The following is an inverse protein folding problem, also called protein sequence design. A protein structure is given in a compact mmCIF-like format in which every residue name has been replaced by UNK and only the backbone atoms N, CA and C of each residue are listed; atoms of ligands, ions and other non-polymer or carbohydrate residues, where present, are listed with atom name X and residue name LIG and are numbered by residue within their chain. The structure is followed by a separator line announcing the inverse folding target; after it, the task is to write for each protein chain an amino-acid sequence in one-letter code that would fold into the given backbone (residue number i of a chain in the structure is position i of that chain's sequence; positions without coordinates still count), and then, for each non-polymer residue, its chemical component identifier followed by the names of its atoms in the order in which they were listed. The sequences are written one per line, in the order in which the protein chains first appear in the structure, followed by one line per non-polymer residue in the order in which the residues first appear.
data_IF_323942202443
#
_entry.id   IF_323942202443
#
_cell.length_a   1.000
_cell.length_b   1.000
_cell.length_c   1.000
_cell.angle_alpha   90.00
_cell.angle_beta   90.00
_cell.angle_gamma   90.00
#
_symmetry.space_group_name_H-M   'P 1'
#
loop_
_entity.id
_entity.type
_entity.pdbx_description
1 polymer ?
#
# COMPACT_ATOMS: atom_id res chain seq x y z
N UNK A 1 5.13 9.07 8.30
CA UNK A 1 4.74 9.19 7.13
C UNK A 1 3.31 9.01 7.56
N UNK A 2 2.04 10.07 6.49
CA UNK A 2 1.25 10.71 7.33
C UNK A 2 0.80 9.98 6.25
N UNK A 3 -1.15 9.66 6.60
CA UNK A 3 -1.73 8.96 5.50
C UNK A 3 -1.85 10.35 4.34
N UNK A 4 -1.34 11.37 4.28
CA UNK A 4 -1.69 12.38 3.18
C UNK A 4 -0.28 11.72 1.91
N UNK A 5 0.69 11.48 3.02
CA UNK A 5 1.58 11.02 1.90
C UNK A 5 2.08 9.87 1.85
N UNK A 6 1.07 8.73 1.96
CA UNK A 6 1.02 7.72 1.83
C UNK A 6 0.07 7.77 -0.19
N UNK A 7 -0.88 8.49 0.45
CA UNK A 7 -2.41 8.80 -0.68
C UNK A 7 -1.65 9.59 -2.05
N UNK A 8 -0.65 10.08 -1.74
CA UNK A 8 0.18 10.88 -2.37
C UNK A 8 1.13 10.06 -3.17
N UNK A 9 2.52 8.75 -2.38
CA UNK A 9 2.50 8.14 -2.72
C UNK A 9 1.71 7.45 -3.88
N UNK A 10 0.83 6.63 -3.42
CA UNK A 10 -0.17 5.90 -4.29
C UNK A 10 -0.45 6.86 -5.69
N UNK A 11 -0.82 7.83 -5.14
CA UNK A 11 -0.89 8.79 -6.59
C UNK A 11 0.19 8.53 -7.21
N UNK A 12 1.19 9.07 -6.86
CA UNK A 12 2.37 8.97 -8.21
C UNK A 12 2.58 7.62 -8.65
N UNK A 13 1.78 6.80 -8.48
CA UNK A 13 2.42 5.50 -9.47
C UNK A 13 1.41 5.57 -10.89
N UNK A 14 0.60 6.50 -10.79
CA UNK A 14 -0.58 7.07 -11.86
C UNK A 14 -1.54 6.18 -12.47
N UNK A 15 -1.50 5.11 -11.51
CA UNK A 15 -2.76 4.14 -11.40
C UNK A 15 -3.53 4.66 -10.56
N UNK A 16 -4.94 4.04 -11.48
CA UNK A 16 -6.06 4.12 -10.05
C UNK A 16 -6.16 4.12 -9.44
N UNK A 17 -6.69 4.71 -8.12
CA UNK A 17 -6.32 3.91 -6.38
C UNK A 17 -7.55 4.09 -5.66
N UNK A 18 -7.50 3.50 -4.75
CA UNK A 18 -8.32 3.75 -3.14
C UNK A 18 -7.41 3.34 -1.71
N UNK A 19 -8.41 3.79 -1.25
CA UNK A 19 -7.95 3.50 0.55
C UNK A 19 -9.10 2.39 0.51
N UNK A 20 -8.29 1.29 0.92
CA UNK A 20 -9.09 -0.15 1.05
C UNK A 20 -9.65 -0.76 0.36
N UNK A 21 -10.74 -0.09 -0.28
CA UNK A 21 -11.27 -0.77 -1.32
C UNK A 21 -12.09 0.58 -2.19
N UNK A 22 -12.44 0.30 -3.51
CA UNK A 22 -13.22 1.15 -4.40
C UNK A 22 -14.98 0.73 -3.52
N UNK A 23 -15.38 2.26 -4.00
CA UNK A 23 -17.20 2.06 -3.74
C UNK A 23 -17.49 0.89 -4.86
N UNK A 24 -18.69 0.42 -4.26
CA UNK A 24 -19.70 -0.97 -4.99
C UNK A 24 -19.38 -0.10 -6.15
N UNK A 25 -19.73 -0.81 -7.62
CA UNK A 25 -19.64 -0.24 -9.05
C UNK A 25 -18.61 0.39 -9.47
N UNK A 26 -17.87 0.98 -8.65
CA UNK A 26 -16.88 2.12 -8.89
C UNK A 26 -15.55 1.67 -9.50
N UNK A 27 -15.33 0.23 -9.51
CA UNK A 27 -14.03 -0.40 -9.69
C UNK A 27 -13.72 -0.55 -11.24
N UNK A 28 -12.27 0.52 -11.49
CA UNK A 28 -12.02 0.50 -12.85
C UNK A 28 -11.43 -0.76 -13.59
N UNK A 29 -11.03 -0.42 -14.83
CA UNK A 29 -10.58 -1.54 -15.50
C UNK A 29 -9.04 -1.55 -14.82
N UNK A 30 -8.74 -2.88 -14.68
CA UNK A 30 -7.47 -3.55 -14.17
C UNK A 30 -6.13 -2.35 -15.31
N UNK A 31 -5.13 -2.18 -14.97
CA UNK A 31 -4.52 -2.10 -13.39
C UNK A 31 -5.00 -1.28 -12.66
N UNK A 32 -5.14 -1.38 -11.46
CA UNK A 32 -5.56 -0.60 -10.13
C UNK A 32 -4.89 -0.83 -8.81
N UNK A 33 -5.09 0.20 -7.95
CA UNK A 33 -4.06 0.09 -7.10
C UNK A 33 -4.84 0.07 -5.97
N UNK A 34 -4.55 -0.44 -4.92
CA UNK A 34 -5.67 -0.26 -3.47
C UNK A 34 -4.31 -0.50 -2.11
N UNK A 35 -4.90 0.62 -1.50
CA UNK A 35 -3.77 0.63 -0.29
C UNK A 35 -4.76 0.32 1.26
N UNK A 36 -3.76 0.05 2.19
CA UNK A 36 -4.87 0.11 3.40
C UNK A 36 -3.68 -0.43 4.41
N UNK A 37 -3.66 -0.50 5.72
CA UNK A 37 -3.21 -0.25 6.84
C UNK A 37 -3.89 -1.57 7.55
N UNK A 38 -3.96 -2.84 7.44
CA UNK A 38 -4.26 -3.86 8.43
C UNK A 38 -3.88 -4.26 9.53
N UNK A 39 -3.35 -3.44 9.71
CA UNK A 39 -2.93 -3.79 11.33
C UNK A 39 -1.41 -2.96 11.73
N UNK A 40 -1.48 -2.59 12.87
CA UNK A 40 -0.38 -1.55 13.75
C UNK A 40 0.66 -3.01 14.42
N UNK A 41 2.19 -2.67 14.50
CA UNK A 41 2.51 -3.26 15.09
C UNK A 41 3.43 -2.33 15.68
N UNK A 42 2.95 -2.02 16.79
CA UNK A 42 3.68 -0.17 17.77
C UNK A 42 4.54 -0.90 18.32
N UNK A 43 5.67 -0.08 18.53
CA UNK A 43 7.03 -0.50 19.23
C UNK A 43 6.39 -0.17 20.83
N UNK A 44 6.42 -0.98 21.79
CA UNK A 44 6.02 -0.60 23.29
C UNK A 44 7.17 -1.39 24.15
N UNK A 45 7.50 0.20 24.99
CA UNK A 45 8.39 -0.15 25.82
C UNK A 45 7.49 0.29 27.42
N UNK A 46 7.99 -0.12 28.32
CA UNK A 46 7.58 0.37 29.40
C UNK A 46 5.83 0.67 29.60
N UNK A 47 5.11 -0.33 29.13
CA UNK A 47 3.41 -0.63 28.84
C UNK A 47 3.38 0.65 28.10
N UNK A 48 3.74 1.36 27.13
CA UNK A 48 3.27 2.96 26.79
C UNK A 48 3.81 2.39 24.94
N UNK A 49 3.15 3.16 24.34
CA UNK A 49 3.25 3.05 22.72
C UNK A 49 4.53 4.12 22.78
N UNK A 50 5.52 3.56 22.07
CA UNK A 50 6.94 4.83 22.11
C UNK A 50 6.82 5.34 20.37
N UNK A 51 6.57 4.23 19.64
CA UNK A 51 6.27 4.61 18.29
C UNK A 51 5.29 3.98 17.39
N UNK A 52 4.65 4.65 17.00
CA UNK A 52 3.37 4.41 16.05
C UNK A 52 4.00 3.69 15.02
N UNK A 53 3.83 2.27 14.42
CA UNK A 53 4.01 1.95 13.30
C UNK A 53 3.51 0.87 12.77
N UNK A 54 2.94 1.67 11.74
CA UNK A 54 1.35 0.99 10.61
C UNK A 54 2.19 -0.05 9.84
N UNK A 55 1.38 -1.32 9.41
CA UNK A 55 1.46 -2.18 8.15
C UNK A 55 0.94 -1.51 7.50
N UNK A 56 1.56 -1.51 6.53
CA UNK A 56 0.82 -1.01 4.90
C UNK A 56 0.94 -1.90 3.65
N UNK A 57 0.08 -2.03 3.49
CA UNK A 57 -0.69 -2.71 2.33
C UNK A 57 -0.50 -1.83 0.40
N UNK A 58 -0.04 -2.02 0.11
CA UNK A 58 -0.27 -1.65 -1.31
C UNK A 58 -0.48 -3.10 -2.37
N UNK A 59 -1.68 -2.91 -2.95
CA UNK A 59 -2.20 -3.96 -3.74
C UNK A 59 -2.34 -3.77 -5.11
N UNK A 60 -1.55 -4.29 -5.74
CA UNK A 60 -2.05 -4.21 -7.43
C UNK A 60 -2.52 -5.14 -7.98
N UNK A 61 -3.26 -4.57 -8.61
CA UNK A 61 -4.78 -6.06 -9.38
C UNK A 61 -4.55 -5.56 -11.00
N UNK A 62 -4.13 -6.89 -11.19
CA UNK A 62 -3.98 -6.74 -13.25
C UNK A 62 -4.73 -7.53 -13.65
N UNK A 63 -5.41 -8.07 -14.70
CA UNK A 63 -5.77 -8.90 -15.65
C UNK A 63 -4.85 -9.75 -16.01
N UNK A 64 -3.95 -9.55 -16.17
CA UNK A 64 -2.69 -10.28 -17.10
C UNK A 64 -0.99 -10.02 -15.88
N UNK A 65 -0.34 -10.78 -16.72
CA UNK A 65 1.31 -10.64 -15.78
C UNK A 65 1.97 -9.58 -16.58
N UNK A 66 1.69 -8.71 -16.05
CA UNK A 66 2.33 -7.30 -16.52
C UNK A 66 3.47 -6.58 -15.35
N UNK A 67 4.58 -7.72 -15.56
CA UNK A 67 5.97 -6.86 -14.62
C UNK A 67 6.17 -5.13 -14.88
N UNK A 68 5.91 -4.84 -16.41
CA UNK A 68 6.04 -3.16 -16.13
C UNK A 68 5.27 -2.55 -15.58
N UNK A 69 3.96 -2.74 -14.89
CA UNK A 69 3.49 -2.10 -13.94
C UNK A 69 3.75 -2.19 -12.65
N UNK A 70 4.13 -3.50 -12.21
CA UNK A 70 4.29 -3.87 -11.49
C UNK A 70 5.94 -3.25 -11.02
N UNK A 71 6.90 -3.31 -11.92
CA UNK A 71 7.87 -2.25 -11.60
C UNK A 71 7.67 -0.46 -11.42
N UNK A 72 6.99 -0.33 -12.21
CA UNK A 72 5.82 0.67 -12.12
C UNK A 72 5.85 1.51 -10.23
N UNK A 73 5.03 0.60 -9.72
CA UNK A 73 4.38 0.72 -8.76
C UNK A 73 5.95 0.49 -7.83
N UNK A 74 6.97 -0.35 -8.08
CA UNK A 74 8.29 -0.38 -7.17
C UNK A 74 9.13 0.98 -7.44
N UNK A 75 9.35 1.40 -8.43
CA UNK A 75 9.79 2.55 -8.57
C UNK A 75 9.38 3.49 -7.67
N UNK A 76 8.36 4.12 -6.95
CA UNK A 76 7.44 5.29 -6.41
C UNK A 76 8.04 4.11 -5.05
N UNK A 77 7.75 3.06 -4.42
CA UNK A 77 8.24 2.81 -3.15
C UNK A 77 10.14 2.57 -3.21
N UNK A 78 10.65 2.59 -4.16
CA UNK A 78 12.40 2.59 -3.86
C UNK A 78 12.59 4.23 -4.07
N UNK A 79 11.89 5.20 -4.46
CA UNK A 79 12.07 6.41 -5.02
C UNK A 79 11.55 7.25 -3.13
N UNK A 80 10.47 5.94 -2.46
CA UNK A 80 10.80 6.92 -1.17
C UNK A 80 11.68 6.03 -0.43
N UNK A 81 12.51 5.21 -0.49
CA UNK A 81 13.26 4.73 0.31
C UNK A 81 12.62 3.50 0.71
N UNK A 82 11.70 2.92 0.85
CA UNK A 82 10.52 1.86 1.38
C UNK A 82 11.24 0.72 0.82
N UNK A 83 11.41 -0.28 2.19
CA UNK A 83 11.85 -1.64 2.28
C UNK A 83 10.33 -2.33 2.26
N UNK A 84 10.22 -3.36 0.93
CA UNK A 84 8.90 -3.95 1.06
C UNK A 84 9.13 -5.73 0.89
N UNK A 85 8.18 -6.43 1.58
CA UNK A 85 7.93 -8.00 0.85
C UNK A 85 6.85 -7.73 -0.04
N UNK A 86 7.18 -8.70 -1.56
CA UNK A 86 6.17 -8.66 -2.43
C UNK A 86 5.97 -10.45 -2.25
N UNK A 87 4.24 -10.23 -2.46
CA UNK A 87 4.06 -11.53 -3.27
C UNK A 87 3.05 -11.55 -3.76
N UNK A 88 2.62 -12.87 -4.38
CA UNK A 88 1.45 -12.65 -5.56
C UNK A 88 0.43 -14.20 -5.39
N UNK A 89 -0.86 -13.67 -5.60
CA UNK A 89 -1.75 -14.59 -5.28
C UNK A 89 -2.50 -14.35 -7.20
N UNK A 90 -3.16 -15.64 -7.44
CA UNK A 90 -4.42 -15.20 -8.32
C UNK A 90 -5.24 -15.72 -7.96
N UNK A 91 -6.51 -14.82 -8.36
CA UNK A 91 -7.69 -14.67 -7.89
C UNK A 91 -8.92 -15.00 -9.00
N UNK A 92 -8.90 -16.54 -9.09
CA UNK A 92 -9.81 -17.29 -10.12
C UNK A 92 -11.41 -16.65 -9.91
N UNK A 93 -11.86 -16.22 -8.76
CA UNK A 93 -13.47 -15.78 -8.74
C UNK A 93 -13.70 -14.53 -9.39
N UNK A 94 -12.28 -13.57 -9.77
CA UNK A 94 -12.10 -11.94 -10.20
C UNK A 94 -11.20 -12.31 -11.64
N UNK A 95 -10.65 -13.32 -12.01
CA UNK A 95 -9.80 -13.20 -12.65
C UNK A 95 -8.72 -12.32 -12.93
N UNK A 96 -8.02 -11.84 -11.84
CA UNK A 96 -7.01 -10.93 -11.71
C UNK A 96 -6.18 -11.86 -10.69
N UNK A 97 -4.90 -11.23 -11.14
CA UNK A 97 -3.55 -10.80 -10.13
C UNK A 97 -3.70 -10.27 -9.14
N UNK A 98 -3.34 -10.65 -7.65
CA UNK A 98 -2.81 -9.35 -6.73
C UNK A 98 -1.62 -9.55 -6.44
N UNK A 99 -0.90 -8.34 -6.78
CA UNK A 99 0.42 -8.38 -6.05
C UNK A 99 0.68 -7.52 -4.85
N UNK A 100 0.97 -8.15 -3.67
CA UNK A 100 0.54 -7.46 -2.34
C UNK A 100 2.27 -6.96 -2.21
N UNK A 101 2.37 -5.59 -2.20
CA UNK A 101 3.55 -4.78 -1.13
C UNK A 101 3.43 -4.49 -0.16
N UNK A 102 4.59 -5.23 1.28
CA UNK A 102 3.91 -5.09 2.44
C UNK A 102 5.14 -4.75 3.17
N UNK A 103 4.71 -3.40 3.63
CA UNK A 103 6.09 -2.56 4.21
C UNK A 103 5.22 -2.08 5.96
N UNK A 104 6.39 -1.16 6.52
CA UNK A 104 6.28 -0.95 7.58
C UNK A 104 6.78 0.98 7.88
N UNK A 105 5.49 1.18 7.99
CA UNK A 105 5.90 2.83 7.94
C UNK A 105 5.68 3.34 9.32
N UNK A 106 6.24 4.46 9.94
CA UNK A 106 5.93 5.14 11.04
C UNK A 106 4.95 6.15 10.68
N UNK A 107 4.23 6.10 11.87
CA UNK A 107 3.09 7.24 11.53
C UNK A 107 3.38 8.54 12.58
N UNK A 108 4.58 8.99 11.42
CA UNK A 108 5.45 10.46 12.26
C UNK A 108 4.00 11.42 11.99
N UNK A 109 3.35 11.73 11.73
CA UNK A 109 2.34 12.61 11.35
C UNK A 109 2.20 13.14 13.03
N UNK A 110 1.36 12.26 13.57
CA UNK A 110 0.89 12.88 15.16
C UNK A 110 2.12 13.59 15.44
N UNK A 111 3.48 13.74 15.57
CA UNK A 111 4.36 13.69 16.59
C UNK A 111 5.02 14.86 16.52
N UNK A 112 4.25 15.81 15.31
CA UNK A 112 4.73 16.98 15.36
C UNK A 112 3.68 18.08 16.09
N UNK A 113 2.56 18.28 16.68
CA UNK A 113 1.74 18.34 17.31
C UNK A 113 1.91 18.49 18.74
N UNK A 114 3.29 18.09 19.16
CA UNK A 114 3.72 18.16 20.84
C UNK A 114 4.76 19.09 20.87
#
# INVERSE_FOLDING_TARGET
MTYEEVTAMAAETGLPYAYDHFAEGESPEPPFLVFLYPRSDNFVADGKVYRKINELHFELYTDAKQPEVEEQVEAVLDSHGIVYDKTEVWIPEEKLYEVLYSMEVLNDGNEQEE
#
